data_IF_247735071821
#
_entry.id   IF_247735071821
#
_cell.length_a   1.000
_cell.length_b   1.000
_cell.length_c   1.000
_cell.angle_alpha   90.00
_cell.angle_beta   90.00
_cell.angle_gamma   90.00
#
_symmetry.space_group_name_H-M   'P 1'
#
loop_
_entity.id
_entity.type
_entity.pdbx_description
1 polymer ?
#
# COMPACT_ATOMS: atom_id res chain seq x y z
N UNK A 1 -2.07 12.97 11.89
CA UNK A 1 -1.30 11.90 11.13
C UNK A 1 -0.91 10.80 12.50
N UNK A 2 -2.02 9.60 12.07
CA UNK A 2 -2.41 8.51 13.47
C UNK A 2 -1.32 7.23 12.67
N UNK A 3 -1.81 6.05 13.42
CA UNK A 3 -0.96 4.82 12.80
C UNK A 3 -1.96 3.64 13.43
N UNK A 4 -1.98 2.47 13.44
CA UNK A 4 -2.40 1.88 13.63
C UNK A 4 -1.49 0.21 13.34
N UNK A 5 -2.15 -0.45 13.99
CA UNK A 5 -1.63 -1.85 13.10
C UNK A 5 -2.56 -2.54 12.68
N UNK A 6 -1.89 -3.20 11.07
CA UNK A 6 -1.91 -3.63 10.03
C UNK A 6 -3.20 -4.70 10.26
N UNK A 7 -4.03 -4.71 9.76
CA UNK A 7 -4.58 -6.53 9.58
C UNK A 7 -4.48 -7.56 8.24
N UNK A 8 -4.86 -8.60 8.85
CA UNK A 8 -4.72 -9.33 7.43
C UNK A 8 -5.64 -8.71 6.34
N UNK A 9 -4.27 -8.86 5.29
CA UNK A 9 -4.48 -8.46 3.44
C UNK A 9 -4.24 -6.91 3.70
N UNK A 10 -4.20 -6.36 4.44
CA UNK A 10 -3.83 -4.86 4.44
C UNK A 10 -1.91 -5.20 3.75
N UNK A 11 -2.17 -4.47 2.58
CA UNK A 11 -0.56 -4.91 1.61
C UNK A 11 -0.04 -3.15 1.95
N UNK A 12 1.58 -3.46 2.36
CA UNK A 12 2.10 -2.31 1.92
C UNK A 12 2.39 -2.04 0.27
N UNK A 13 2.58 -0.92 -0.11
CA UNK A 13 2.98 -0.41 -1.27
C UNK A 13 3.75 -1.44 -2.20
N UNK A 14 4.73 -2.26 -1.42
CA UNK A 14 5.14 -3.28 -2.24
C UNK A 14 4.47 -4.36 -2.34
N UNK A 15 3.49 -4.89 -1.99
CA UNK A 15 2.25 -6.14 -2.47
C UNK A 15 2.55 -6.83 -1.46
N UNK A 16 3.91 -6.58 -0.03
CA UNK A 16 3.66 -7.69 1.05
C UNK A 16 2.57 -7.08 1.72
N UNK A 17 2.23 -8.25 3.43
CA UNK A 17 1.53 -7.81 4.82
C UNK A 17 2.25 -6.32 4.86
N UNK A 18 1.40 -5.80 4.60
CA UNK A 18 1.37 -4.32 5.95
C UNK A 18 1.75 -4.82 7.49
N UNK A 19 2.34 -4.21 8.50
CA UNK A 19 2.35 -4.49 9.56
C UNK A 19 2.00 -3.17 10.59
N UNK A 20 2.49 -2.09 9.92
CA UNK A 20 1.86 -0.94 10.09
C UNK A 20 0.93 -0.21 9.45
N UNK A 21 -0.05 0.67 9.17
CA UNK A 21 -1.19 1.56 8.37
C UNK A 21 -0.81 3.06 9.09
N UNK A 22 -0.47 3.93 8.55
CA UNK A 22 -0.21 5.12 8.39
C UNK A 22 -1.84 5.71 8.01
N UNK A 23 -2.43 6.64 8.86
CA UNK A 23 -3.33 7.54 8.83
C UNK A 23 -3.28 8.42 8.38
N UNK A 24 -3.87 9.61 7.55
CA UNK A 24 -3.52 10.93 7.16
C UNK A 24 -4.64 11.15 6.91
N UNK A 25 -5.03 12.26 8.19
CA UNK A 25 -6.30 12.73 7.89
C UNK A 25 -6.27 13.65 7.44
N UNK A 26 -6.96 14.69 6.09
CA UNK A 26 -6.93 16.00 5.42
C UNK A 26 -8.64 16.40 5.98
N UNK A 27 -8.64 17.80 5.80
CA UNK A 27 -10.01 17.89 5.90
C UNK A 27 -10.96 17.41 5.51
N UNK A 28 -10.91 16.83 4.16
CA UNK A 28 -12.02 16.33 3.46
C UNK A 28 -11.96 15.05 3.38
N UNK A 29 -10.96 14.35 3.60
CA UNK A 29 -10.25 12.93 3.40
C UNK A 29 -9.58 12.16 4.26
N UNK A 30 -9.65 11.14 4.19
CA UNK A 30 -8.76 9.89 5.29
C UNK A 30 -7.89 8.81 4.05
N UNK A 31 -6.74 9.23 4.02
CA UNK A 31 -5.86 8.35 3.08
C UNK A 31 -5.08 7.00 4.02
N UNK A 32 -5.10 6.18 3.52
CA UNK A 32 -4.64 4.75 4.68
C UNK A 32 -3.50 4.69 3.54
N UNK A 33 -2.11 4.07 4.04
CA UNK A 33 -1.13 3.71 3.68
C UNK A 33 -0.65 3.02 4.90
N UNK A 34 -0.32 1.39 3.89
CA UNK A 34 0.49 -0.14 4.89
C UNK A 34 2.13 0.35 4.58
N UNK A 35 2.14 -0.05 5.59
CA UNK A 35 3.88 -0.28 5.80
C UNK A 35 4.56 -1.81 6.27
N UNK A 36 5.51 -2.40 5.25
CA UNK A 36 6.03 -3.66 5.94
C UNK A 36 7.45 -3.27 6.67
N UNK A 37 7.90 -1.84 7.23
CA UNK A 37 9.22 -2.47 8.04
C UNK A 37 10.35 -2.07 6.98
N UNK A 38 9.88 -2.07 5.62
CA UNK A 38 10.99 -2.56 4.57
C UNK A 38 11.61 -1.45 3.31
N UNK A 39 11.93 -0.36 4.01
CA UNK A 39 11.88 0.79 2.95
C UNK A 39 13.18 0.94 1.51
N UNK A 40 13.71 -0.13 1.36
CA UNK A 40 14.55 -0.68 0.34
C UNK A 40 14.43 -1.89 -0.23
N UNK A 41 13.12 -2.44 -0.74
CA UNK A 41 12.93 -3.75 -1.15
C UNK A 41 11.82 -3.31 -2.10
N UNK A 42 12.31 -4.48 -3.71
CA UNK A 42 11.79 -4.53 -4.90
C UNK A 42 9.96 -4.69 -4.52
N UNK A 43 8.94 -4.07 -5.29
CA UNK A 43 8.10 -4.06 -5.58
C UNK A 43 8.06 -5.19 -6.17
N UNK A 44 6.67 -6.28 -5.39
CA UNK A 44 6.33 -7.96 -6.01
C UNK A 44 5.66 -7.82 -7.60
N UNK A 45 6.12 -8.44 -8.26
CA UNK A 45 5.48 -8.49 -9.56
C UNK A 45 5.22 -10.05 -9.75
N UNK A 46 4.10 -9.79 -10.80
CA UNK A 46 3.21 -8.68 -11.27
C UNK A 46 2.67 -7.85 -9.96
N UNK A 47 2.89 -6.78 -10.37
CA UNK A 47 2.29 -5.76 -9.46
C UNK A 47 0.59 -6.11 -8.84
N UNK A 48 0.75 -6.23 -7.48
CA UNK A 48 -0.63 -6.74 -6.53
C UNK A 48 -1.50 -6.08 -6.87
N UNK A 49 -1.93 -4.70 -7.33
CA UNK A 49 -2.93 -3.76 -7.34
C UNK A 49 -2.93 -3.36 -8.98
N UNK A 50 -1.74 -3.16 -9.72
CA UNK A 50 -2.32 -2.80 -11.21
C UNK A 50 -2.40 -3.46 -12.40
N UNK A 51 -1.60 -5.07 -11.69
CA UNK A 51 -0.87 -5.90 -12.57
C UNK A 51 0.28 -5.51 -13.29
N UNK A 52 0.78 -4.93 -13.50
CA UNK A 52 2.03 -4.39 -13.88
C UNK A 52 3.36 -4.89 -13.96
N UNK A 53 4.16 -5.56 -14.92
CA UNK A 53 4.80 -6.47 -15.13
C UNK A 53 6.22 -5.56 -15.20
N UNK A 54 6.17 -4.34 -14.58
CA UNK A 54 7.51 -3.07 -14.72
C UNK A 54 7.19 -2.56 -13.41
N UNK A 55 8.40 -2.42 -12.27
CA UNK A 55 8.24 -2.12 -11.20
C UNK A 55 7.95 -0.59 -11.07
N UNK A 56 6.99 -0.30 -10.24
CA UNK A 56 6.36 1.02 -9.24
C UNK A 56 8.01 1.54 -9.18
N UNK A 57 8.59 3.18 -9.08
CA UNK A 57 9.88 3.18 -8.99
C UNK A 57 9.72 4.28 -7.63
N UNK A 58 9.16 4.18 -6.90
CA UNK A 58 9.05 4.49 -5.27
C UNK A 58 7.72 4.45 -4.68
N UNK A 59 8.14 4.50 -3.27
CA UNK A 59 6.95 3.01 -2.48
C UNK A 59 5.92 4.63 -1.89
N UNK A 60 6.32 5.68 -1.72
CA UNK A 60 5.99 6.61 -1.26
C UNK A 60 6.23 7.88 -2.21
N UNK A 61 5.03 8.65 -2.13
CA UNK A 61 4.66 9.80 -2.07
C UNK A 61 5.03 10.85 -3.86
N UNK A 62 5.34 9.85 -4.74
CA UNK A 62 5.92 9.73 -6.10
C UNK A 62 4.66 9.59 -7.01
N UNK A 63 4.67 10.60 -8.23
CA UNK A 63 4.21 10.18 -9.28
C UNK A 63 4.01 8.72 -10.22
N UNK A 64 5.34 8.19 -9.61
CA UNK A 64 5.11 6.93 -10.47
C UNK A 64 4.80 5.88 -9.23
N UNK A 65 4.21 5.94 -8.40
CA UNK A 65 3.76 5.06 -7.45
C UNK A 65 2.83 3.98 -8.37
N UNK A 66 2.14 2.92 -8.16
CA UNK A 66 1.10 2.13 -8.20
C UNK A 66 0.08 3.15 -8.23
N UNK A 67 -0.93 3.21 -9.77
CA UNK A 67 -1.95 3.87 -9.63
C UNK A 67 -3.24 3.76 -8.73
N UNK A 68 -3.16 2.12 -8.95
CA UNK A 68 -4.68 1.24 -8.47
C UNK A 68 -4.01 1.06 -6.90
N UNK A 69 -3.11 1.49 -6.05
CA UNK A 69 -2.14 1.24 -4.48
C UNK A 69 -4.04 1.58 -4.25
N UNK A 70 -4.84 0.56 -3.24
CA UNK A 70 -5.71 1.25 -2.33
C UNK A 70 -5.45 -0.09 -1.46
N UNK A 71 -5.81 0.55 0.05
CA UNK A 71 -5.26 -0.11 1.10
C UNK A 71 -6.59 -1.16 1.03
N UNK A 72 -6.71 -2.81 1.16
CA UNK A 72 -8.11 -3.11 1.41
C UNK A 72 -7.70 -4.56 2.26
N UNK A 73 -9.01 -4.46 3.20
CA UNK A 73 -8.55 -5.61 4.39
C UNK A 73 -8.92 -7.26 3.64
N UNK A 74 -8.05 -8.01 3.72
CA UNK A 74 -8.08 -9.78 3.07
C UNK A 74 -9.84 -10.18 2.83
N UNK A 75 -10.58 -9.16 3.83
CA UNK A 75 -11.98 -9.66 3.67
C UNK A 75 -12.69 -8.97 2.41
N UNK A 76 -12.64 -7.51 1.80
CA UNK A 76 -13.07 -6.89 0.73
C UNK A 76 -12.61 -6.99 -0.60
N UNK A 77 -11.33 -7.87 -0.68
CA UNK A 77 -10.71 -8.05 -2.03
C UNK A 77 -11.67 -9.43 -2.92
N UNK A 78 -13.43 -8.63 -3.55
CA UNK A 78 -14.19 -9.41 -3.86
C UNK A 78 -13.27 -9.86 -5.13
N UNK A 79 -12.73 -10.95 -5.24
CA UNK A 79 -12.09 -11.74 -6.38
C UNK A 79 -12.77 -11.92 -7.91
#
# INVERSE_FOLDING_TARGET
MSERPAIPGELCTCGRQALVVYVFEDEDKVREIGWCGLSNVSTLLPCRFCGSEVPHRSSWGDSEKCPDYQLVPAGERKG
#
